data_IF_945794587241
#
_entry.id   IF_945794587241
#
_cell.length_a   1.000
_cell.length_b   1.000
_cell.length_c   1.000
_cell.angle_alpha   90.00
_cell.angle_beta   90.00
_cell.angle_gamma   90.00
#
_symmetry.space_group_name_H-M   'P 1'
#
loop_
_entity.id
_entity.type
_entity.pdbx_description
1 polymer ?
#
# COMPACT_ATOMS: atom_id res chain seq x y z
N UNK A 1 7.70 -6.76 10.77
CA UNK A 1 6.92 -5.79 9.60
C UNK A 1 7.01 -4.85 10.29
N UNK A 2 6.89 -3.85 9.25
CA UNK A 2 6.70 -2.46 9.86
C UNK A 2 5.57 -2.14 9.85
N UNK A 3 4.94 -1.47 10.51
CA UNK A 3 3.53 -1.13 10.46
C UNK A 3 3.04 -0.34 9.11
N UNK A 4 4.06 0.19 8.55
CA UNK A 4 3.68 0.67 7.31
C UNK A 4 3.86 0.22 5.72
N UNK A 5 4.11 -1.24 6.08
CA UNK A 5 4.75 -1.69 4.90
C UNK A 5 3.57 -2.89 5.03
N UNK A 6 2.63 -3.22 3.88
CA UNK A 6 1.32 -4.17 3.81
C UNK A 6 1.33 -5.02 2.71
N UNK A 7 1.03 -5.87 2.45
CA UNK A 7 0.59 -7.04 1.13
C UNK A 7 -0.39 -6.99 0.80
N UNK A 8 -1.54 -6.54 -0.43
CA UNK A 8 -1.93 -6.45 -1.04
C UNK A 8 -2.44 -7.49 -1.81
N UNK A 9 -1.70 -8.12 -2.32
CA UNK A 9 -1.47 -9.52 -2.85
C UNK A 9 0.16 -10.22 -3.11
N UNK A 10 -0.29 -11.36 -3.15
CA UNK A 10 1.44 -12.22 -2.76
C UNK A 10 2.28 -11.55 -3.24
N UNK A 11 2.71 -10.56 -4.05
CA UNK A 11 3.67 -10.20 -5.04
C UNK A 11 3.58 -8.62 -4.99
N UNK A 12 2.79 -7.69 -4.82
CA UNK A 12 2.56 -6.47 -4.28
C UNK A 12 2.32 -6.01 -2.86
N UNK A 13 3.72 -5.20 -3.00
CA UNK A 13 4.05 -4.55 -1.33
C UNK A 13 3.73 -2.89 -1.46
N UNK A 14 2.87 -2.58 -0.59
CA UNK A 14 2.50 -1.09 -0.34
C UNK A 14 3.29 -0.48 0.81
N UNK A 15 4.05 0.59 0.72
CA UNK A 15 4.84 1.05 1.91
C UNK A 15 3.89 2.33 1.94
N UNK A 16 3.38 2.70 2.76
CA UNK A 16 2.28 3.85 3.00
C UNK A 16 3.16 5.12 3.53
N UNK A 17 4.57 5.24 4.19
CA UNK A 17 5.08 5.97 4.40
C UNK A 17 5.83 6.40 2.94
N UNK A 18 6.67 5.68 2.24
CA UNK A 18 6.76 6.46 1.08
C UNK A 18 5.81 6.59 0.20
N UNK A 19 4.99 5.98 0.41
CA UNK A 19 3.78 6.14 -0.75
C UNK A 19 3.88 5.23 -2.11
N UNK A 20 4.42 4.57 -1.98
CA UNK A 20 4.45 3.62 -2.86
C UNK A 20 4.07 2.56 -3.02
N UNK A 21 4.18 1.99 -4.21
CA UNK A 21 3.62 0.07 -4.26
C UNK A 21 5.09 -0.49 -5.16
N UNK A 22 5.10 -1.78 -4.88
CA UNK A 22 6.50 -1.98 -5.39
C UNK A 22 5.81 -3.82 -5.18
N UNK A 23 6.51 -4.24 -7.23
CA UNK A 23 6.30 -5.45 -7.51
C UNK A 23 7.82 -5.83 -8.61
N UNK A 24 8.02 -6.84 -7.66
CA UNK A 24 9.30 -7.61 -7.97
C UNK A 24 10.47 -5.89 -8.13
N UNK A 25 10.87 -5.33 -9.39
CA UNK A 25 11.89 -4.59 -9.73
C UNK A 25 11.12 -3.14 -9.87
N UNK A 26 9.87 -3.18 -10.42
CA UNK A 26 8.82 -1.78 -10.38
C UNK A 26 8.55 -1.43 -9.13
N UNK A 27 8.47 0.25 -9.13
CA UNK A 27 8.41 1.03 -7.98
C UNK A 27 7.20 1.94 -8.64
N UNK A 28 6.06 2.24 -8.22
CA UNK A 28 5.20 3.21 -8.96
C UNK A 28 5.02 3.79 -7.31
N UNK A 29 4.92 5.29 -7.20
CA UNK A 29 4.56 6.41 -6.42
C UNK A 29 3.06 6.54 -6.54
N UNK A 30 2.45 6.72 -5.56
CA UNK A 30 0.89 6.50 -5.62
C UNK A 30 0.41 8.13 -4.84
N UNK A 31 -0.53 8.31 -5.43
CA UNK A 31 -0.84 9.93 -4.16
C UNK A 31 -0.92 9.42 -3.05
N UNK A 32 -1.86 10.96 -2.48
CA UNK A 32 -2.03 10.46 -0.76
C UNK A 32 -3.58 10.04 -1.52
N UNK A 33 -4.06 10.41 -2.16
CA UNK A 33 -5.83 9.65 -1.65
C UNK A 33 -5.88 8.45 -1.81
N UNK A 34 -5.12 7.55 -3.00
CA UNK A 34 -4.56 6.58 -3.13
C UNK A 34 -4.05 5.77 -2.56
N UNK A 35 -3.22 6.58 -1.45
CA UNK A 35 -2.81 5.84 -0.06
C UNK A 35 -3.81 5.85 1.12
N UNK A 36 -4.67 6.70 1.02
CA UNK A 36 -5.73 6.91 2.04
C UNK A 36 -7.05 6.02 1.82
N UNK A 37 -6.83 5.35 0.54
CA UNK A 37 -7.77 4.79 0.22
C UNK A 37 -7.53 3.22 0.23
N UNK A 38 -6.30 2.62 -0.10
CA UNK A 38 -5.47 1.69 0.59
C UNK A 38 -5.21 1.09 1.83
N UNK A 39 -5.42 2.18 2.52
CA UNK A 39 -4.97 1.90 4.44
C UNK A 39 -6.11 1.74 4.59
N UNK A 40 -7.57 2.59 4.25
CA UNK A 40 -9.24 2.60 4.71
C UNK A 40 -9.47 0.83 4.16
N UNK A 41 -8.94 0.68 3.41
CA UNK A 41 -9.01 -0.87 2.43
C UNK A 41 -8.62 -2.18 3.38
N UNK A 42 -6.97 -2.06 4.02
CA UNK A 42 -6.86 -2.43 4.87
C UNK A 42 -7.09 -2.55 6.25
N UNK A 43 -7.25 -1.59 6.69
CA UNK A 43 -8.50 -1.39 8.07
C UNK A 43 -10.02 -2.03 8.15
N UNK A 44 -10.45 -2.71 6.95
CA UNK A 44 -11.70 -2.78 6.86
C UNK A 44 -12.80 -1.87 7.06
N UNK A 45 -12.75 -0.93 6.55
CA UNK A 45 -13.60 0.47 6.76
C UNK A 45 -14.60 0.56 5.40
N UNK A 46 -14.49 -0.09 4.53
CA UNK A 46 -15.03 -0.63 3.11
C UNK A 46 -15.26 -2.43 3.33
N UNK A 47 -16.67 -2.31 3.90
CA UNK A 47 -17.64 -3.83 3.86
C UNK A 47 -18.17 -3.74 1.82
#
# INVERSE_FOLDING_TARGET
MNESIFLLDKRVVFDSTKMTLSHGNEIIRISEAETHLLLAFWHGLYK
#
